data_IF_227371044346
#
_entry.id   IF_227371044346
#
_cell.length_a   1.000
_cell.length_b   1.000
_cell.length_c   1.000
_cell.angle_alpha   90.00
_cell.angle_beta   90.00
_cell.angle_gamma   90.00
#
_symmetry.space_group_name_H-M   'P 1'
#
loop_
_entity.id
_entity.type
_entity.pdbx_description
1 polymer ?
#
# COMPACT_ATOMS: atom_id res chain seq x y z
N UNK A 1 27.84 -23.57 1.13
CA UNK A 1 26.96 -22.37 1.20
C UNK A 1 26.22 -21.54 2.20
N UNK A 2 26.82 -20.71 2.89
CA UNK A 2 25.88 -20.23 3.94
C UNK A 2 25.02 -19.19 3.48
N UNK A 3 23.93 -19.58 4.09
CA UNK A 3 22.64 -18.88 3.79
C UNK A 3 21.95 -17.63 4.66
N UNK A 4 21.65 -16.80 5.58
CA UNK A 4 20.84 -15.64 5.92
C UNK A 4 19.35 -16.16 5.98
N UNK A 5 19.24 -16.55 7.32
CA UNK A 5 17.62 -16.80 8.02
C UNK A 5 16.71 -15.32 7.74
N UNK A 6 15.59 -15.35 7.45
CA UNK A 6 14.72 -14.10 6.69
C UNK A 6 14.72 -13.05 8.09
N UNK A 7 14.20 -14.17 8.78
CA UNK A 7 13.26 -14.06 10.47
C UNK A 7 14.72 -13.69 11.72
N UNK A 8 15.80 -14.37 12.12
CA UNK A 8 16.82 -14.02 12.70
C UNK A 8 17.92 -13.87 12.52
N UNK A 9 18.26 -13.40 10.89
CA UNK A 9 19.52 -12.94 10.67
C UNK A 9 20.82 -13.79 10.84
N UNK A 10 20.53 -15.10 11.56
CA UNK A 10 21.62 -15.81 11.53
C UNK A 10 22.02 -16.31 10.49
N UNK A 11 23.62 -16.59 10.62
CA UNK A 11 23.89 -17.74 9.07
C UNK A 11 24.08 -18.84 9.40
N UNK A 12 23.44 -19.68 8.33
CA UNK A 12 22.47 -21.23 8.69
C UNK A 12 23.04 -22.03 7.24
N UNK A 13 23.24 -23.38 7.39
CA UNK A 13 24.21 -23.62 6.27
C UNK A 13 22.40 -24.22 5.26
N UNK A 14 22.41 -24.69 4.41
CA UNK A 14 21.49 -24.32 3.16
C UNK A 14 20.39 -25.59 3.29
N UNK A 15 21.27 -26.79 4.47
CA UNK A 15 20.19 -27.88 4.86
C UNK A 15 19.49 -27.93 5.95
N UNK A 16 19.77 -26.46 6.80
CA UNK A 16 18.88 -26.13 8.01
C UNK A 16 18.21 -24.95 7.54
N UNK A 17 17.79 -24.94 6.52
CA UNK A 17 17.01 -23.45 5.80
C UNK A 17 15.73 -24.26 5.08
N UNK A 18 14.61 -23.85 5.47
CA UNK A 18 13.63 -24.70 4.53
C UNK A 18 12.82 -23.04 3.88
N UNK A 19 12.34 -22.82 2.75
CA UNK A 19 12.71 -21.73 1.45
C UNK A 19 10.86 -22.25 1.56
N UNK A 20 10.01 -20.92 2.20
CA UNK A 20 8.67 -21.01 1.92
C UNK A 20 8.18 -20.48 0.99
N UNK A 21 6.91 -20.80 0.99
CA UNK A 21 6.19 -20.50 -1.25
C UNK A 21 6.76 -18.97 -1.31
N UNK A 22 7.13 -18.22 -0.49
CA UNK A 22 7.57 -16.69 -1.00
C UNK A 22 9.03 -16.84 -0.86
N UNK A 23 9.96 -17.72 -0.85
CA UNK A 23 11.08 -17.66 -1.46
C UNK A 23 11.96 -16.90 -0.42
N UNK A 24 11.47 -16.88 0.71
CA UNK A 24 12.26 -16.45 1.89
C UNK A 24 12.64 -17.56 2.75
N UNK A 25 13.90 -17.69 3.31
CA UNK A 25 14.69 -19.09 3.47
C UNK A 25 14.56 -18.57 5.10
N UNK A 26 14.19 -19.91 5.90
CA UNK A 26 13.67 -19.87 7.46
C UNK A 26 14.06 -20.65 8.11
N UNK A 27 15.07 -20.67 9.32
CA UNK A 27 15.99 -21.63 10.15
C UNK A 27 15.24 -22.44 10.54
N UNK A 28 15.46 -23.95 10.71
CA UNK A 28 14.91 -24.63 11.78
C UNK A 28 14.58 -24.42 12.69
N UNK A 29 15.18 -23.86 13.96
CA UNK A 29 14.83 -23.42 15.26
C UNK A 29 13.70 -21.92 14.96
N UNK A 30 13.78 -21.48 13.81
CA UNK A 30 12.48 -20.17 13.52
C UNK A 30 11.12 -20.90 13.28
N UNK A 31 11.83 -22.01 12.64
CA UNK A 31 10.15 -22.81 11.87
C UNK A 31 9.30 -23.46 13.09
N UNK A 32 10.54 -24.22 14.08
CA UNK A 32 10.31 -24.73 15.21
C UNK A 32 9.52 -23.70 16.24
N UNK A 33 9.74 -22.50 16.59
CA UNK A 33 9.23 -21.55 17.31
C UNK A 33 7.90 -21.09 16.82
N UNK A 34 6.93 -22.05 15.43
CA UNK A 34 5.89 -21.72 14.53
C UNK A 34 5.79 -20.66 13.34
N UNK A 35 7.48 -19.67 13.57
CA UNK A 35 7.23 -18.94 12.45
C UNK A 35 7.74 -19.43 11.16
N UNK A 36 6.79 -19.17 10.21
CA UNK A 36 6.21 -19.81 9.14
C UNK A 36 6.50 -18.11 7.42
N UNK A 37 6.54 -17.27 8.12
CA UNK A 37 6.87 -15.95 7.44
C UNK A 37 7.85 -14.74 7.85
N UNK A 38 8.36 -13.93 7.38
CA UNK A 38 8.96 -12.74 7.51
C UNK A 38 7.70 -11.75 8.23
N UNK A 39 7.88 -10.83 8.71
CA UNK A 39 6.71 -9.83 8.93
C UNK A 39 6.53 -8.45 8.04
N UNK A 40 7.93 -8.45 7.55
CA UNK A 40 8.01 -7.19 7.14
C UNK A 40 7.59 -6.80 5.25
N UNK A 41 7.42 -8.36 5.06
CA UNK A 41 6.17 -8.66 3.54
C UNK A 41 4.67 -8.37 3.80
N UNK A 42 4.70 -8.58 4.74
CA UNK A 42 2.92 -8.97 5.11
C UNK A 42 2.71 -6.85 5.02
N UNK A 43 3.61 -6.29 6.13
CA UNK A 43 3.48 -5.08 5.73
C UNK A 43 3.43 -4.14 4.95
N UNK A 44 4.73 -4.39 3.99
CA UNK A 44 4.64 -4.19 2.48
C UNK A 44 3.26 -4.36 1.83
N UNK A 45 2.82 -5.69 1.75
CA UNK A 45 1.30 -6.24 1.06
C UNK A 45 0.01 -4.88 1.54
N UNK A 46 0.48 -4.73 2.55
CA UNK A 46 -0.81 -3.58 3.05
C UNK A 46 -0.57 -2.18 3.09
N UNK A 47 0.73 -1.76 3.07
CA UNK A 47 1.26 -0.71 2.74
C UNK A 47 0.50 -0.17 0.99
N UNK A 48 0.83 -1.12 -0.13
CA UNK A 48 0.74 -0.91 -1.76
C UNK A 48 -0.98 -0.78 -1.62
N UNK A 49 -1.38 -1.33 -0.65
CA UNK A 49 -2.88 -0.53 -0.88
C UNK A 49 -3.71 0.56 -0.44
N UNK A 50 -2.74 1.12 0.60
CA UNK A 50 -2.80 2.32 1.11
C UNK A 50 -2.26 3.48 -0.15
N UNK A 51 -1.29 2.83 -0.77
CA UNK A 51 -0.85 3.73 -1.90
C UNK A 51 -1.91 4.24 -2.78
N UNK A 52 -2.88 3.06 -3.36
CA UNK A 52 -3.60 3.03 -4.39
C UNK A 52 -4.80 3.79 -3.81
N UNK A 53 -5.47 3.82 -2.12
CA UNK A 53 -6.33 4.24 -2.28
C UNK A 53 -6.00 6.06 -1.60
N UNK A 54 -5.03 6.21 -1.17
CA UNK A 54 -5.15 7.48 -1.03
C UNK A 54 -4.77 8.71 -2.45
N UNK A 55 -4.64 7.39 -3.20
CA UNK A 55 -4.36 8.30 -4.56
C UNK A 55 -5.67 8.61 -5.06
N UNK A 56 -7.02 7.77 -5.10
CA UNK A 56 -8.09 7.81 -5.35
C UNK A 56 -8.80 8.90 -3.79
N UNK A 57 -8.61 8.83 -3.32
CA UNK A 57 -9.06 9.86 -2.41
C UNK A 57 -8.55 11.35 -2.98
N UNK A 58 -7.51 11.40 -3.14
CA UNK A 58 -6.71 12.79 -3.71
C UNK A 58 -7.36 12.93 -5.05
N UNK A 59 -7.74 11.89 -5.97
CA UNK A 59 -8.39 12.17 -7.15
C UNK A 59 -9.57 12.80 -6.85
N UNK A 60 -10.78 12.34 -6.15
CA UNK A 60 -11.75 12.58 -5.65
C UNK A 60 -12.21 14.24 -5.16
N UNK A 61 -11.02 14.32 -4.72
CA UNK A 61 -11.20 15.50 -3.90
C UNK A 61 -10.94 16.77 -4.73
N UNK A 62 -9.55 16.74 -5.95
CA UNK A 62 -10.10 17.82 -6.75
C UNK A 62 -11.05 17.46 -7.98
N UNK A 63 -11.65 16.47 -8.00
CA UNK A 63 -12.86 16.37 -9.13
C UNK A 63 -13.69 17.33 -8.41
N UNK A 64 -14.06 17.13 -7.39
CA UNK A 64 -15.27 18.35 -6.73
C UNK A 64 -14.87 19.36 -6.50
N UNK A 65 -12.95 19.92 -6.06
CA UNK A 65 -13.17 20.89 -6.63
C UNK A 65 -13.52 21.78 -7.72
N UNK A 66 -13.30 20.90 -8.75
CA UNK A 66 -13.21 21.15 -9.73
C UNK A 66 -14.78 21.44 -10.34
N UNK A 67 -15.69 20.69 -9.93
CA UNK A 67 -17.18 20.87 -10.05
C UNK A 67 -17.14 22.05 -9.06
N UNK A 68 -17.12 22.34 -7.99
CA UNK A 68 -17.60 23.73 -7.53
C UNK A 68 -16.91 24.67 -8.00
N UNK A 69 -15.61 24.71 -8.32
CA UNK A 69 -15.12 25.84 -9.15
C UNK A 69 -15.81 26.89 -10.61
N UNK A 70 -15.93 25.37 -11.20
CA UNK A 70 -17.07 25.00 -12.26
C UNK A 70 -18.43 25.35 -12.35
N UNK A 71 -18.89 25.54 -11.53
CA UNK A 71 -20.19 25.83 -10.83
C UNK A 71 -20.52 27.15 -10.21
N UNK A 72 -19.65 27.72 -9.77
CA UNK A 72 -19.03 29.11 -9.35
C UNK A 72 -19.06 29.96 -10.49
N UNK A 73 -18.19 29.58 -11.45
CA UNK A 73 -17.83 30.42 -12.91
C UNK A 73 -19.06 30.44 -13.79
N UNK A 74 -20.12 29.41 -13.48
CA UNK A 74 -21.48 29.04 -14.65
C UNK A 74 -22.68 30.25 -13.47
N UNK A 75 -22.04 29.98 -12.43
CA UNK A 75 -23.38 31.14 -11.53
C UNK A 75 -22.38 32.36 -11.79
N UNK A 76 -21.24 32.82 -12.07
CA UNK A 76 -21.15 34.47 -12.26
C UNK A 76 -21.17 34.41 -13.76
N UNK A 77 -21.35 34.07 -14.94
CA UNK A 77 -21.67 33.55 -16.07
C UNK A 77 -22.93 33.81 -15.97
N UNK A 78 -23.98 33.57 -15.62
CA UNK A 78 -25.35 34.09 -15.64
C UNK A 78 -25.87 35.35 -15.18
N UNK A 79 -25.30 36.43 -15.90
CA UNK A 79 -25.83 37.87 -15.53
C UNK A 79 -27.73 38.22 -16.06
N UNK A 80 -27.83 37.27 -17.20
CA UNK A 80 -29.36 37.12 -17.27
C UNK A 80 -30.23 36.66 -16.35
N UNK A 81 -30.12 36.26 -15.13
CA UNK A 81 -31.54 35.85 -14.30
C UNK A 81 -31.34 36.95 -13.48
N UNK A 82 -31.08 38.35 -13.20
CA UNK A 82 -30.89 38.93 -12.43
C UNK A 82 -31.75 40.35 -13.13
N UNK A 83 -32.30 40.84 -14.30
CA UNK A 83 -32.72 41.03 -14.92
C UNK A 83 -34.52 41.26 -15.50
N UNK A 84 -34.40 40.09 -15.40
CA UNK A 84 -35.76 39.73 -14.83
C UNK A 84 -36.75 39.48 -14.29
N UNK A 85 -36.13 39.72 -12.86
CA UNK A 85 -37.29 39.34 -11.60
C UNK A 85 -37.65 40.81 -10.99
#
# INVERSE_FOLDING_TARGET
MLLICSVCKAPVLRKDCHRNRYDELICRPCQATGIRFSWPRRLQHTLGKLGLAAWVVLGAMVALLLLAWLFEVMRVLQPEKLLLG
#
